data_IF_861986730615
#
_entry.id   IF_861986730615
#
_cell.length_a   1.000
_cell.length_b   1.000
_cell.length_c   1.000
_cell.angle_alpha   90.00
_cell.angle_beta   90.00
_cell.angle_gamma   90.00
#
_symmetry.space_group_name_H-M   'P 1'
#
loop_
_entity.id
_entity.type
_entity.pdbx_description
1 polymer ?
#
# COMPACT_ATOMS: atom_id res chain seq x y z
N UNK A 1 -13.98 -15.77 39.01
CA UNK A 1 -14.26 -16.22 39.49
C UNK A 1 -14.32 -17.53 38.77
N UNK A 2 -14.44 -18.73 39.45
CA UNK A 2 -14.17 -19.93 38.94
C UNK A 2 -15.33 -20.22 38.77
N UNK A 3 -16.30 -21.24 37.57
CA UNK A 3 -17.01 -21.89 37.61
C UNK A 3 -16.85 -23.26 36.33
N UNK A 4 -16.81 -23.89 36.87
CA UNK A 4 -16.46 -25.37 36.45
C UNK A 4 -14.86 -25.60 35.84
N UNK A 5 -14.68 -25.82 34.52
CA UNK A 5 -13.27 -25.92 34.15
C UNK A 5 -12.55 -24.65 33.45
N UNK A 6 -13.32 -23.20 33.37
CA UNK A 6 -13.28 -22.39 32.63
C UNK A 6 -12.84 -21.06 33.77
N UNK A 7 -12.07 -20.26 33.45
CA UNK A 7 -11.78 -18.97 34.15
C UNK A 7 -12.56 -17.87 33.21
N UNK A 8 -13.52 -17.24 34.31
CA UNK A 8 -14.54 -16.02 34.02
C UNK A 8 -14.29 -14.78 34.62
N UNK A 9 -14.24 -14.13 33.85
CA UNK A 9 -13.83 -12.29 33.95
C UNK A 9 -14.61 -11.48 34.13
N UNK A 10 -15.05 -10.53 34.84
CA UNK A 10 -15.95 -9.05 34.36
C UNK A 10 -14.90 -7.72 34.15
N UNK A 11 -15.59 -7.38 32.79
CA UNK A 11 -14.93 -5.87 33.16
C UNK A 11 -15.22 -4.85 34.71
N UNK A 12 -14.06 -4.37 35.00
CA UNK A 12 -14.56 -3.81 36.18
C UNK A 12 -14.38 -1.91 35.74
N UNK A 13 -13.88 -1.92 34.30
CA UNK A 13 -13.32 -0.90 33.73
C UNK A 13 -13.05 -0.37 32.54
N UNK A 14 -13.36 -0.16 31.65
CA UNK A 14 -12.58 0.94 30.29
C UNK A 14 -11.56 2.00 30.47
N UNK A 15 -10.56 1.62 30.74
CA UNK A 15 -9.47 2.39 30.22
C UNK A 15 -9.28 3.45 29.01
N UNK A 16 -9.33 2.63 28.25
CA UNK A 16 -9.65 3.33 26.71
C UNK A 16 -9.93 2.45 25.84
N UNK A 17 -10.74 3.11 24.55
CA UNK A 17 -11.53 2.57 24.06
C UNK A 17 -10.81 2.78 22.46
N UNK A 18 -10.99 1.12 22.07
CA UNK A 18 -10.30 0.85 20.85
C UNK A 18 -10.90 1.74 19.73
N UNK A 19 -11.83 2.22 19.37
CA UNK A 19 -12.61 2.71 18.77
C UNK A 19 -13.95 4.09 19.11
N UNK A 20 -13.90 4.87 18.76
CA UNK A 20 -14.93 5.94 19.06
C UNK A 20 -15.80 6.27 17.56
N UNK A 21 -15.00 5.86 16.33
CA UNK A 21 -16.28 6.33 15.21
C UNK A 21 -16.45 5.24 14.69
N UNK A 22 -17.45 5.13 13.99
CA UNK A 22 -18.55 4.51 13.25
C UNK A 22 -19.23 4.58 12.37
N UNK A 23 -19.16 3.68 11.28
CA UNK A 23 -20.53 3.75 9.80
C UNK A 23 -21.60 3.44 10.76
N UNK A 24 -22.69 4.24 9.99
CA UNK A 24 -24.23 3.56 10.00
C UNK A 24 -25.31 4.48 9.09
N UNK A 25 -26.36 4.30 9.31
CA UNK A 25 -27.47 4.60 8.54
C UNK A 25 -28.22 5.79 9.43
N UNK A 26 -27.75 6.74 8.97
CA UNK A 26 -28.82 7.94 9.83
C UNK A 26 -30.31 8.19 9.83
N UNK A 27 -31.26 7.57 10.88
CA UNK A 27 -32.61 7.46 10.67
C UNK A 27 -32.78 8.91 12.21
N UNK A 28 -33.61 9.80 11.09
CA UNK A 28 -34.20 10.97 11.95
C UNK A 28 -35.44 10.69 12.19
N UNK A 29 -35.80 10.92 13.30
CA UNK A 29 -37.03 10.83 14.03
C UNK A 29 -38.19 12.25 13.60
N UNK A 30 -39.49 11.49 12.75
CA UNK A 30 -40.09 13.19 12.44
C UNK A 30 -40.90 13.22 13.74
N UNK A 31 -40.86 14.89 13.27
CA UNK A 31 -41.14 15.24 14.24
C UNK A 31 -40.82 15.84 15.37
N UNK A 32 -39.68 15.30 16.18
CA UNK A 32 -38.85 15.02 16.75
C UNK A 32 -37.71 16.06 16.64
N UNK A 33 -36.63 17.04 17.18
CA UNK A 33 -35.51 17.32 16.63
C UNK A 33 -34.04 16.65 17.11
N UNK A 34 -34.33 15.25 16.46
CA UNK A 34 -33.17 14.54 16.82
C UNK A 34 -33.22 12.97 15.79
N UNK A 35 -32.22 12.09 15.83
CA UNK A 35 -32.08 10.96 15.31
C UNK A 35 -31.56 10.27 16.19
N UNK A 36 -31.02 9.16 15.35
CA UNK A 36 -30.73 7.72 15.80
C UNK A 36 -29.57 7.19 14.29
N UNK A 37 -28.58 6.89 14.47
CA UNK A 37 -27.65 6.25 13.62
C UNK A 37 -27.31 4.52 13.96
N UNK A 38 -27.77 3.98 12.93
CA UNK A 38 -27.84 2.12 13.34
C UNK A 38 -26.71 1.93 12.55
N UNK A 39 -25.58 1.73 13.39
CA UNK A 39 -24.17 1.00 12.90
C UNK A 39 -24.29 -0.15 12.26
N UNK A 40 -23.75 -0.22 10.84
CA UNK A 40 -23.82 -1.03 10.30
C UNK A 40 -22.90 -2.87 10.53
N UNK A 41 -22.10 -2.72 11.35
CA UNK A 41 -21.42 -3.65 12.37
C UNK A 41 -22.00 -3.58 13.74
N UNK A 42 -22.23 -4.88 14.53
CA UNK A 42 -23.18 -5.03 15.56
C UNK A 42 -21.94 -4.98 16.18
N UNK A 43 -20.85 -4.12 16.20
CA UNK A 43 -19.82 -3.81 17.25
C UNK A 43 -20.66 -3.43 18.15
N UNK A 44 -21.74 -2.42 18.67
CA UNK A 44 -22.36 -2.01 19.43
C UNK A 44 -24.01 -2.12 18.99
N UNK A 45 -24.30 -2.99 20.45
CA UNK A 45 -25.93 -3.75 20.30
C UNK A 45 -26.95 -2.54 20.77
N UNK A 46 -26.66 -1.44 20.33
CA UNK A 46 -27.83 -0.32 20.15
C UNK A 46 -27.24 0.91 19.32
N UNK A 47 -28.46 1.70 18.80
CA UNK A 47 -28.34 2.53 18.11
C UNK A 47 -27.56 3.85 18.67
N UNK A 48 -27.11 4.94 17.77
CA UNK A 48 -25.99 6.02 18.90
C UNK A 48 -27.41 7.27 18.81
N UNK A 49 -27.41 8.21 19.31
CA UNK A 49 -28.30 9.02 19.46
C UNK A 49 -27.63 10.23 19.44
N UNK A 50 -28.52 10.91 18.46
CA UNK A 50 -27.92 12.26 17.52
C UNK A 50 -28.36 13.33 18.00
N UNK A 51 -28.22 14.50 18.90
CA UNK A 51 -29.00 15.53 18.94
C UNK A 51 -29.02 16.30 18.15
N UNK A 52 -30.29 17.46 17.70
CA UNK A 52 -30.32 18.48 16.37
C UNK A 52 -29.01 19.29 15.56
N UNK A 53 -28.46 19.31 17.19
CA UNK A 53 -27.09 20.27 17.26
C UNK A 53 -25.56 19.53 16.50
N UNK A 54 -25.85 18.21 16.47
CA UNK A 54 -24.86 17.32 16.09
C UNK A 54 -25.14 16.52 14.92
N UNK A 55 -25.96 16.55 14.35
CA UNK A 55 -27.13 16.30 12.85
C UNK A 55 -26.04 16.54 11.61
N UNK A 56 -25.20 17.75 11.69
CA UNK A 56 -24.41 18.72 10.67
C UNK A 56 -25.02 18.27 9.24
N UNK A 57 -26.15 18.42 8.90
CA UNK A 57 -26.57 18.50 7.40
C UNK A 57 -27.34 17.29 7.01
N UNK A 58 -26.92 15.80 8.14
CA UNK A 58 -27.30 14.74 7.14
C UNK A 58 -28.95 14.58 7.45
N UNK A 59 -29.31 13.98 6.18
CA UNK A 59 -30.85 13.39 5.73
C UNK A 59 -30.80 12.09 6.36
N UNK A 60 -32.29 11.96 6.70
CA UNK A 60 -32.63 10.55 6.33
C UNK A 60 -32.02 9.38 5.14
N UNK A 61 -31.95 8.59 6.28
CA UNK A 61 -31.66 7.01 5.02
C UNK A 61 -30.30 7.87 4.51
N UNK A 62 -29.30 8.48 4.93
CA UNK A 62 -27.70 9.29 4.68
C UNK A 62 -27.32 8.01 5.24
N UNK A 63 -25.74 7.52 4.87
CA UNK A 63 -24.29 6.96 5.30
C UNK A 63 -23.62 7.71 6.04
N UNK A 64 -23.58 7.46 7.13
CA UNK A 64 -22.59 8.94 8.02
C UNK A 64 -21.43 8.15 8.36
N UNK A 65 -20.60 9.17 9.15
CA UNK A 65 -20.11 8.38 10.27
C UNK A 65 -19.81 9.08 11.33
N UNK A 66 -19.79 8.24 12.53
CA UNK A 66 -20.75 9.13 13.57
C UNK A 66 -19.56 8.88 14.89
N UNK A 67 -19.04 9.78 15.31
CA UNK A 67 -18.21 9.78 16.76
C UNK A 67 -19.07 9.27 18.03
N UNK A 68 -18.93 8.28 18.69
CA UNK A 68 -19.45 8.35 20.18
C UNK A 68 -18.74 8.88 21.33
N UNK A 69 -19.58 10.30 21.92
CA UNK A 69 -19.14 11.19 22.80
C UNK A 69 -19.01 10.65 24.00
N UNK A 70 -20.22 10.23 24.65
CA UNK A 70 -20.28 9.81 25.70
C UNK A 70 -21.62 8.68 25.98
N UNK A 71 -21.32 7.79 26.59
CA UNK A 71 -22.02 6.61 26.97
C UNK A 71 -22.47 6.42 28.77
N UNK A 72 -23.19 7.25 29.71
CA UNK A 72 -23.96 7.47 30.66
C UNK A 72 -24.43 5.92 30.64
N UNK A 73 -23.84 5.52 31.90
CA UNK A 73 -24.38 4.47 32.79
C UNK A 73 -25.83 3.80 32.34
N UNK A 74 -26.30 4.90 33.00
CA UNK A 74 -28.19 5.43 33.23
C UNK A 74 -28.88 5.16 31.56
N UNK A 75 -27.99 5.36 30.48
CA UNK A 75 -28.05 5.94 29.29
C UNK A 75 -28.64 4.79 27.92
N UNK A 76 -29.58 4.43 27.76
CA UNK A 76 -29.78 3.08 26.76
C UNK A 76 -29.34 3.37 25.91
N UNK A 77 -28.68 4.48 25.39
CA UNK A 77 -28.19 4.76 24.05
C UNK A 77 -26.96 6.11 24.05
N UNK A 78 -25.94 5.34 23.51
CA UNK A 78 -24.71 6.37 23.97
C UNK A 78 -25.25 7.68 23.18
N UNK A 79 -24.50 9.33 23.55
CA UNK A 79 -24.70 10.29 22.69
C UNK A 79 -23.54 10.35 21.48
N UNK A 80 -24.05 10.65 20.18
CA UNK A 80 -22.88 10.58 19.49
C UNK A 80 -23.01 12.30 18.38
N UNK A 81 -22.12 12.74 17.70
CA UNK A 81 -21.61 13.61 16.50
C UNK A 81 -21.63 12.81 15.16
N UNK A 82 -22.21 13.45 14.58
CA UNK A 82 -21.97 13.50 12.65
C UNK A 82 -20.69 13.90 12.50
N UNK A 83 -20.01 13.31 12.07
CA UNK A 83 -18.47 13.76 11.63
C UNK A 83 -18.30 13.77 10.14
N UNK A 84 -18.83 13.21 9.76
CA UNK A 84 -19.10 13.26 8.02
C UNK A 84 -20.47 12.31 6.85
N UNK A 85 -20.90 13.48 6.50
CA UNK A 85 -22.01 12.43 5.89
C UNK A 85 -21.45 11.90 4.15
N UNK A 86 -21.78 10.46 4.08
CA UNK A 86 -20.73 9.85 3.14
C UNK A 86 -21.62 9.78 1.76
N UNK A 87 -22.86 9.41 2.01
CA UNK A 87 -23.69 9.53 0.73
C UNK A 87 -24.88 8.86 0.69
N UNK A 88 -25.49 8.48 0.04
CA UNK A 88 -26.58 7.76 -0.21
C UNK A 88 -26.56 5.68 0.21
N UNK A 89 -26.90 5.14 0.75
CA UNK A 89 -26.84 3.59 0.84
C UNK A 89 -26.46 2.91 -0.55
N UNK A 90 -25.58 1.94 -1.69
CA UNK A 90 -26.12 1.37 -2.55
C UNK A 90 -24.86 2.66 -3.45
N UNK A 91 -24.97 3.66 -3.64
CA UNK A 91 -23.98 4.49 -4.45
C UNK A 91 -22.59 3.69 -4.10
N UNK A 92 -22.06 3.56 -5.79
CA UNK A 92 -20.26 3.17 -4.86
C UNK A 92 -19.73 3.82 -4.41
N UNK A 93 -19.57 4.96 -4.17
CA UNK A 93 -18.58 6.02 -3.94
C UNK A 93 -18.80 5.92 -2.51
N UNK A 94 -19.89 5.76 -2.00
CA UNK A 94 -20.35 5.91 -0.46
C UNK A 94 -20.16 4.46 -0.17
N UNK A 95 -20.04 3.46 -0.63
CA UNK A 95 -19.75 2.02 0.19
C UNK A 95 -18.46 1.96 0.23
N UNK A 96 -17.50 2.42 -1.05
CA UNK A 96 -15.82 2.32 -0.48
C UNK A 96 -15.71 3.53 0.42
N UNK A 97 -15.96 5.04 0.64
CA UNK A 97 -15.69 5.61 1.58
C UNK A 97 -16.47 4.90 2.81
N UNK A 98 -17.61 4.06 2.86
CA UNK A 98 -17.85 3.47 4.30
C UNK A 98 -16.93 2.40 4.61
N UNK A 99 -16.20 1.81 3.64
CA UNK A 99 -14.96 0.60 3.96
C UNK A 99 -13.62 1.74 4.45
N UNK A 100 -13.62 2.30 3.87
CA UNK A 100 -12.09 3.67 4.31
C UNK A 100 -12.59 3.94 5.81
N UNK A 101 -13.48 4.43 5.78
CA UNK A 101 -14.14 5.15 7.47
C UNK A 101 -14.11 4.01 8.29
N UNK A 102 -14.93 2.84 8.13
CA UNK A 102 -14.92 1.71 8.77
C UNK A 102 -13.66 1.26 9.28
N UNK A 103 -12.40 1.03 8.74
CA UNK A 103 -11.28 0.43 8.54
C UNK A 103 -10.29 2.12 9.19
N UNK A 104 -10.76 3.19 9.32
CA UNK A 104 -10.14 4.17 9.75
C UNK A 104 -8.90 4.22 8.64
N UNK A 105 -9.03 4.14 7.23
CA UNK A 105 -8.04 4.65 6.33
C UNK A 105 -8.39 5.55 5.85
N UNK A 106 -6.50 6.25 6.08
CA UNK A 106 -6.59 7.67 5.96
C UNK A 106 -6.36 8.10 4.33
N UNK A 107 -7.84 8.46 3.68
CA UNK A 107 -8.08 8.67 2.13
C UNK A 107 -7.30 9.88 1.33
N UNK A 108 -6.64 10.29 2.37
CA UNK A 108 -5.99 11.99 1.78
C UNK A 108 -4.97 11.85 2.57
N UNK A 109 -4.22 12.26 1.86
CA UNK A 109 -3.05 13.10 2.91
C UNK A 109 -2.53 14.57 3.12
N UNK A 110 -2.08 15.25 4.11
CA UNK A 110 -2.33 15.86 4.94
C UNK A 110 -0.99 17.05 3.51
N UNK A 111 -1.90 18.68 3.59
CA UNK A 111 -1.54 19.75 2.64
C UNK A 111 0.04 19.64 2.54
N UNK A 112 0.66 19.71 3.93
CA UNK A 112 1.80 20.03 4.32
C UNK A 112 2.86 18.36 3.71
N UNK A 113 2.52 17.60 3.87
CA UNK A 113 3.20 15.94 3.04
C UNK A 113 3.06 16.51 1.77
N UNK A 114 2.17 16.33 1.42
CA UNK A 114 1.92 16.73 -0.27
C UNK A 114 3.13 17.66 -1.04
N UNK A 115 3.12 19.06 -0.15
CA UNK A 115 3.82 19.59 -0.45
C UNK A 115 5.26 19.49 0.04
N UNK A 116 5.57 18.73 0.52
CA UNK A 116 6.51 18.16 1.12
C UNK A 116 7.21 17.55 -0.12
N UNK A 117 6.69 16.40 -0.34
CA UNK A 117 6.59 15.73 -1.57
C UNK A 117 6.58 15.87 -2.83
N UNK A 118 6.07 16.98 -2.90
CA UNK A 118 5.91 17.72 -4.10
C UNK A 118 7.29 19.10 -4.63
N UNK A 119 8.37 19.03 -3.20
CA UNK A 119 9.60 20.15 -3.45
C UNK A 119 10.75 19.46 -3.43
N UNK A 120 10.42 17.34 -3.79
CA UNK A 120 11.74 16.65 -3.82
C UNK A 120 11.89 16.25 -5.05
N UNK A 121 13.35 17.10 -5.25
CA UNK A 121 14.00 16.83 -6.68
C UNK A 121 14.14 15.55 -7.37
N UNK A 122 13.78 15.44 -8.73
CA UNK A 122 14.18 14.69 -9.75
C UNK A 122 15.47 14.18 -10.11
N UNK A 123 16.62 14.82 -10.15
CA UNK A 123 17.36 14.97 -10.66
C UNK A 123 18.26 13.78 -10.21
N UNK A 124 18.99 13.25 -10.73
CA UNK A 124 20.32 12.47 -10.50
C UNK A 124 21.63 13.40 -10.41
N UNK A 125 21.86 13.53 -8.94
CA UNK A 125 23.33 14.44 -8.87
C UNK A 125 24.45 13.38 -8.91
N UNK A 126 25.75 14.33 -9.59
CA UNK A 126 26.59 13.86 -9.45
C UNK A 126 27.43 13.46 -8.31
N UNK A 127 27.12 14.00 -7.26
CA UNK A 127 27.20 13.65 -6.19
C UNK A 127 26.79 12.37 -5.53
N UNK A 128 25.23 11.87 -6.11
CA UNK A 128 24.71 10.76 -5.58
C UNK A 128 25.25 9.88 -6.37
N UNK A 129 25.84 9.89 -7.38
CA UNK A 129 25.79 9.19 -8.77
C UNK A 129 27.21 8.58 -8.22
N UNK A 130 28.04 9.50 -7.62
CA UNK A 130 29.73 8.55 -6.96
C UNK A 130 29.56 7.83 -5.83
N UNK A 131 28.47 7.73 -5.16
CA UNK A 131 28.17 6.66 -4.33
C UNK A 131 27.47 5.18 -4.30
N UNK A 132 27.27 5.59 -5.43
CA UNK A 132 26.13 4.56 -6.23
C UNK A 132 27.08 3.33 -7.18
N UNK A 133 26.68 2.27 -7.35
CA UNK A 133 27.24 1.63 -8.62
C UNK A 133 26.38 2.18 -9.90
N UNK A 134 26.91 2.51 -10.60
CA UNK A 134 26.01 2.71 -11.89
C UNK A 134 26.16 1.88 -12.95
N UNK A 135 24.83 1.20 -13.05
CA UNK A 135 24.09 0.14 -14.02
C UNK A 135 23.06 0.09 -15.17
N UNK A 136 23.49 1.65 -15.17
CA UNK A 136 22.58 2.16 -16.61
C UNK A 136 22.63 1.90 -17.78
N UNK A 137 24.13 1.17 -18.37
CA UNK A 137 24.81 0.34 -19.40
C UNK A 137 24.06 -1.33 -19.30
N UNK A 138 23.49 -1.51 -18.14
CA UNK A 138 23.03 -3.05 -18.28
C UNK A 138 21.79 -3.26 -18.45
N UNK A 139 21.48 -4.19 -19.81
CA UNK A 139 20.09 -4.74 -19.91
C UNK A 139 19.08 -4.86 -18.54
N UNK A 140 18.02 -3.94 -18.75
CA UNK A 140 16.81 -3.73 -17.07
C UNK A 140 16.12 -3.46 -17.77
N UNK A 141 14.79 -4.58 -17.00
CA UNK A 141 13.49 -4.09 -17.39
C UNK A 141 12.74 -4.68 -16.10
N UNK A 142 11.31 -4.36 -16.44
CA UNK A 142 10.29 -4.82 -15.33
C UNK A 142 9.08 -5.63 -15.30
N UNK A 143 8.57 -6.24 -14.92
CA UNK A 143 7.48 -7.34 -15.35
C UNK A 143 6.55 -7.30 -14.47
N UNK A 144 5.61 -6.88 -14.81
CA UNK A 144 4.39 -6.09 -13.55
C UNK A 144 2.50 -6.14 -14.35
N UNK A 145 1.69 -6.17 -13.98
CA UNK A 145 0.34 -6.20 -14.11
C UNK A 145 0.32 -5.31 -15.50
N UNK A 146 -0.35 -5.30 -16.50
CA UNK A 146 -0.70 -4.62 -17.71
C UNK A 146 -1.30 -3.28 -17.13
N UNK A 147 -2.00 -3.06 -16.31
CA UNK A 147 -2.10 -1.73 -15.28
C UNK A 147 -1.47 -1.06 -14.60
N UNK A 148 -0.68 -1.82 -14.06
CA UNK A 148 0.55 -1.18 -12.81
C UNK A 148 1.35 -0.13 -13.47
N UNK A 149 1.33 1.25 -12.21
CA UNK A 149 1.89 2.25 -12.69
C UNK A 149 3.75 2.63 -11.55
N UNK A 150 3.39 1.90 -10.56
CA UNK A 150 3.97 1.88 -9.68
C UNK A 150 4.93 0.55 -9.52
N UNK A 151 6.14 0.65 -10.37
CA UNK A 151 6.75 -0.03 -10.71
C UNK A 151 7.78 -0.66 -9.64
N UNK A 152 7.79 -0.94 -8.14
CA UNK A 152 8.91 -0.87 -7.23
C UNK A 152 10.31 -2.22 -7.74
N UNK A 153 10.12 -2.95 -8.20
CA UNK A 153 11.37 -3.88 -8.18
C UNK A 153 11.81 -4.24 -10.43
N UNK A 154 12.86 -4.36 -10.57
CA UNK A 154 13.45 -4.73 -11.85
C UNK A 154 14.50 -5.53 -11.92
N UNK A 155 14.30 -6.33 -12.98
CA UNK A 155 15.31 -7.37 -13.24
C UNK A 155 16.62 -6.88 -14.36
N UNK A 156 18.04 -6.91 -14.04
CA UNK A 156 19.10 -7.22 -15.06
C UNK A 156 19.64 -8.12 -15.57
N UNK A 157 20.00 -8.34 -16.67
CA UNK A 157 20.93 -9.73 -16.90
C UNK A 157 21.78 -8.92 -18.13
N UNK A 158 23.01 -9.81 -17.60
CA UNK A 158 24.33 -9.60 -18.47
C UNK A 158 24.96 -11.10 -18.25
N UNK A 159 25.22 -11.52 -19.87
CA UNK A 159 26.11 -12.55 -19.57
C UNK A 159 27.46 -12.14 -19.82
N UNK A 160 28.20 -12.94 -18.89
CA UNK A 160 29.79 -12.58 -18.80
C UNK A 160 30.77 -13.76 -19.43
N UNK A 161 31.78 -12.99 -19.88
CA UNK A 161 32.99 -13.94 -20.43
C UNK A 161 33.03 -15.42 -19.86
N UNK A 162 33.16 -15.16 -18.64
CA UNK A 162 33.28 -16.63 -18.03
C UNK A 162 31.78 -17.60 -18.51
N UNK A 163 31.16 -17.40 -19.34
CA UNK A 163 29.90 -17.94 -19.60
C UNK A 163 28.75 -18.22 -18.38
N UNK A 164 29.43 -17.44 -17.10
CA UNK A 164 27.40 -17.30 -16.01
C UNK A 164 26.95 -16.14 -16.44
N UNK A 165 26.28 -16.32 -15.63
CA UNK A 165 25.30 -14.49 -16.20
C UNK A 165 25.23 -13.98 -14.87
N UNK A 166 25.54 -12.60 -14.77
CA UNK A 166 25.30 -11.53 -13.89
C UNK A 166 23.66 -11.25 -13.92
N UNK A 167 23.00 -11.67 -12.67
CA UNK A 167 21.71 -10.87 -12.79
C UNK A 167 21.63 -9.98 -11.29
N UNK A 168 20.92 -8.68 -11.86
CA UNK A 168 21.00 -8.21 -10.71
C UNK A 168 19.13 -7.97 -10.44
N UNK A 169 18.30 -7.98 -9.31
CA UNK A 169 17.07 -7.52 -8.59
C UNK A 169 17.61 -5.97 -8.01
N UNK A 170 16.77 -5.54 -8.58
CA UNK A 170 16.92 -4.10 -8.34
C UNK A 170 15.05 -3.43 -7.54
N UNK A 171 15.17 -2.92 -6.22
CA UNK A 171 14.50 -2.32 -5.72
C UNK A 171 14.24 -0.94 -5.66
N UNK A 172 13.61 0.10 -5.67
CA UNK A 172 13.26 1.34 -5.85
C UNK A 172 13.65 1.80 -4.30
N UNK A 173 14.93 2.76 -4.32
CA UNK A 173 15.47 3.25 -3.21
C UNK A 173 14.40 4.56 -2.43
N UNK A 174 13.44 3.87 -1.59
CA UNK A 174 12.55 4.48 -1.20
C UNK A 174 13.38 5.45 -0.18
N UNK A 175 14.14 4.44 0.51
CA UNK A 175 15.05 5.77 1.95
C UNK A 175 16.10 6.53 1.25
N UNK A 176 16.16 6.89 -0.04
CA UNK A 176 16.78 8.31 -0.26
C UNK A 176 15.87 9.10 -0.12
N UNK A 177 14.69 8.70 -0.91
CA UNK A 177 13.53 10.03 -0.78
C UNK A 177 12.56 10.19 0.76
N UNK A 178 12.37 8.92 1.43
CA UNK A 178 12.15 9.17 2.80
C UNK A 178 12.82 8.65 4.05
N UNK A 179 13.08 9.64 4.19
CA UNK A 179 14.20 10.12 5.16
C UNK A 179 13.73 9.72 6.97
N UNK A 180 14.71 8.95 7.42
CA UNK A 180 14.01 8.75 8.99
C UNK A 180 13.24 10.43 9.44
N UNK A 181 12.50 10.96 10.19
CA UNK A 181 12.13 11.96 10.99
C UNK A 181 11.62 12.67 10.03
N UNK A 182 11.14 12.35 9.18
CA UNK A 182 10.68 13.78 8.25
C UNK A 182 8.99 13.55 8.21
N UNK A 183 8.13 14.56 7.68
CA UNK A 183 6.75 14.56 7.26
C UNK A 183 6.88 13.24 6.15
N UNK A 184 7.12 12.56 5.88
CA UNK A 184 7.06 11.41 5.04
C UNK A 184 7.09 10.56 5.69
N UNK A 185 8.31 10.32 6.71
CA UNK A 185 8.75 9.17 7.47
C UNK A 185 7.10 8.98 8.42
N UNK A 186 6.87 10.04 8.91
CA UNK A 186 6.10 9.71 9.75
C UNK A 186 4.70 9.69 9.10
N UNK A 187 4.25 10.30 7.85
CA UNK A 187 3.21 9.52 7.81
C UNK A 187 3.01 8.07 7.03
N UNK A 188 4.31 7.60 6.43
CA UNK A 188 4.25 6.50 5.70
C UNK A 188 4.18 5.59 7.44
N UNK A 189 5.03 5.87 8.59
CA UNK A 189 4.91 5.55 9.70
C UNK A 189 3.18 4.95 10.45
N UNK A 190 2.56 6.11 10.52
CA UNK A 190 1.32 5.79 10.56
C UNK A 190 0.27 5.06 9.59
N UNK A 191 0.40 5.33 8.16
CA UNK A 191 -0.49 4.70 7.34
C UNK A 191 0.39 2.93 7.30
N UNK A 192 1.13 2.70 7.59
CA UNK A 192 1.82 1.18 7.83
C UNK A 192 2.59 0.52 6.51
N UNK A 193 1.26 0.89 5.54
CA UNK A 193 1.24 -0.23 4.64
C UNK A 193 0.31 0.80 3.42
N UNK A 194 0.42 0.68 2.45
CA UNK A 194 -0.73 0.65 0.84
C UNK A 194 -1.56 -0.69 1.02
N UNK A 195 -2.85 0.14 1.05
CA UNK A 195 -4.25 -0.79 0.96
C UNK A 195 -4.89 -0.76 0.02
N UNK A 196 -4.91 -2.02 -0.63
CA UNK A 196 -5.27 -2.27 -2.21
C UNK A 196 -7.06 -2.54 -1.94
N UNK A 197 -8.02 -1.54 -2.69
CA UNK A 197 -8.96 -1.94 -2.62
C UNK A 197 -9.66 -2.52 -4.68
N UNK A 198 -11.10 -2.76 -4.88
CA UNK A 198 -10.88 -3.55 -5.82
C UNK A 198 -10.89 -2.35 -6.92
N UNK A 199 -10.69 -1.34 -6.98
CA UNK A 199 -11.43 0.26 -7.87
C UNK A 199 -10.18 1.00 -7.41
N UNK A 200 -9.55 0.80 -6.22
CA UNK A 200 -8.65 2.12 -6.12
C UNK A 200 -7.54 1.28 -5.11
N UNK A 201 -6.69 2.66 -4.71
CA UNK A 201 -5.55 2.35 -3.79
C UNK A 201 -4.79 3.17 -2.68
N UNK A 202 -5.10 2.79 -1.61
CA UNK A 202 -4.95 3.97 -0.34
C UNK A 202 -3.44 3.78 -0.10
N UNK A 203 -2.98 4.99 -0.56
CA UNK A 203 -0.67 4.43 -0.69
C UNK A 203 -0.50 5.10 0.57
N UNK A 204 0.25 4.01 0.87
CA UNK A 204 1.39 4.40 1.84
C UNK A 204 1.99 5.60 1.82
N UNK A 205 2.52 6.56 0.53
CA UNK A 205 3.66 7.75 0.54
C UNK A 205 2.20 8.21 -0.70
N UNK A 206 2.53 9.09 -0.70
CA UNK A 206 1.78 10.27 -1.67
C UNK A 206 2.48 9.91 -3.72
N UNK A 207 1.62 9.97 -4.23
CA UNK A 207 1.73 9.34 -5.56
C UNK A 207 3.07 10.17 -6.13
N UNK A 208 3.49 11.17 -6.31
CA UNK A 208 4.60 11.56 -6.73
C UNK A 208 5.91 10.90 -6.11
N UNK A 209 5.73 9.88 -5.17
CA UNK A 209 6.90 9.23 -4.59
C UNK A 209 6.14 8.02 -5.10
N UNK A 210 5.66 7.06 -4.80
CA UNK A 210 4.86 6.03 -5.13
C UNK A 210 4.77 5.65 -7.02
N UNK A 211 4.04 6.73 -7.61
CA UNK A 211 4.15 6.20 -8.92
C UNK A 211 4.96 7.08 -9.66
N UNK A 212 6.06 7.94 -8.92
CA UNK A 212 6.76 8.62 -10.44
C UNK A 212 8.07 8.27 -9.35
N UNK A 213 9.08 8.86 -8.69
CA UNK A 213 10.59 8.86 -8.13
C UNK A 213 10.62 7.32 -7.80
N UNK A 214 10.04 6.68 -6.80
CA UNK A 214 10.21 4.86 -6.49
C UNK A 214 9.46 4.47 -7.18
N UNK A 215 9.03 4.47 -8.69
CA UNK A 215 8.69 4.06 -9.87
C UNK A 215 9.66 3.47 -10.74
N UNK A 216 9.85 2.29 -10.84
CA UNK A 216 11.57 2.40 -12.30
C UNK A 216 10.52 2.26 -13.33
N UNK A 217 10.47 3.55 -13.86
CA UNK A 217 9.67 3.21 -15.14
C UNK A 217 11.16 3.35 -16.12
N UNK A 218 10.23 2.32 -17.44
CA UNK A 218 11.26 2.07 -18.86
C UNK A 218 11.52 4.16 -19.05
N UNK A 219 12.84 3.50 -19.65
CA UNK A 219 13.39 5.02 -20.30
C UNK A 219 13.68 5.93 -19.58
N UNK A 220 14.19 5.57 -17.73
CA UNK A 220 14.23 6.34 -17.10
C UNK A 220 15.14 6.14 -15.91
N UNK A 221 16.23 7.01 -16.02
CA UNK A 221 17.17 6.63 -14.56
C UNK A 221 16.59 6.37 -12.95
N UNK A 222 16.47 5.61 -12.17
CA UNK A 222 15.69 5.59 -10.99
C UNK A 222 17.12 4.93 -10.34
N UNK A 223 17.11 5.17 -9.08
CA UNK A 223 17.61 5.13 -7.76
C UNK A 223 17.33 3.72 -7.14
N UNK A 224 17.95 2.78 -7.35
CA UNK A 224 17.71 1.46 -6.69
C UNK A 224 18.71 1.16 -5.56
N UNK A 225 18.18 0.05 -4.61
CA UNK A 225 18.72 -0.63 -4.10
C UNK A 225 18.61 -2.28 -4.92
N UNK A 226 20.04 -2.96 -5.11
CA UNK A 226 20.27 -3.86 -5.69
C UNK A 226 20.85 -4.92 -5.24
N UNK A 227 20.48 -6.27 -5.00
CA UNK A 227 21.35 -7.47 -5.15
C UNK A 227 21.48 -8.03 -6.54
N UNK A 228 23.25 -8.21 -6.86
CA UNK A 228 23.57 -8.50 -7.90
C UNK A 228 24.41 -9.95 -7.61
N UNK A 229 23.83 -10.96 -8.66
CA UNK A 229 24.49 -11.78 -8.41
C UNK A 229 25.34 -12.69 -9.68
N UNK A 230 26.43 -12.98 -9.72
CA UNK A 230 27.14 -13.86 -10.84
C UNK A 230 26.50 -15.62 -10.91
N UNK A 231 25.64 -16.15 -11.46
CA UNK A 231 25.12 -17.26 -11.19
C UNK A 231 25.49 -18.00 -12.87
N UNK A 232 26.28 -19.72 -12.35
CA UNK A 232 26.33 -20.51 -13.48
C UNK A 232 24.90 -20.70 -14.27
N UNK A 233 24.72 -22.07 -15.03
CA UNK A 233 23.80 -22.44 -15.62
C UNK A 233 23.36 -23.38 -14.64
N UNK A 234 23.49 -23.57 -13.32
CA UNK A 234 22.61 -24.55 -12.49
C UNK A 234 22.19 -23.66 -11.41
N UNK A 235 22.23 -22.68 -11.29
CA UNK A 235 21.57 -21.43 -10.28
C UNK A 235 22.89 -21.38 -9.29
N UNK A 236 23.84 -21.84 -9.36
CA UNK A 236 24.72 -21.72 -8.12
C UNK A 236 25.23 -20.31 -8.04
N UNK A 237 25.65 -19.67 -7.24
CA UNK A 237 25.78 -18.46 -6.80
C UNK A 237 27.28 -18.33 -6.94
N UNK A 238 27.67 -17.89 -7.53
CA UNK A 238 29.50 -17.92 -7.69
C UNK A 238 29.98 -16.32 -6.66
N UNK A 239 29.40 -15.44 -7.12
CA UNK A 239 29.84 -13.95 -6.37
C UNK A 239 28.43 -13.23 -6.32
N UNK A 240 28.24 -12.57 -5.23
CA UNK A 240 26.80 -11.68 -5.00
C UNK A 240 27.78 -10.25 -3.89
N UNK A 241 26.51 -9.51 -4.64
CA UNK A 241 27.21 -8.04 -4.24
C UNK A 241 25.53 -7.14 -3.81
N UNK A 242 25.37 -6.50 -3.09
CA UNK A 242 24.75 -5.92 -2.20
C UNK A 242 24.99 -4.21 -2.24
N UNK A 243 24.20 -3.63 -2.85
CA UNK A 243 23.98 -1.79 -2.61
C UNK A 243 23.49 -1.46 -3.71
N UNK A 244 23.49 0.40 -3.26
CA UNK A 244 22.45 1.29 -3.64
C UNK A 244 23.73 1.35 -5.59
N UNK A 245 22.26 1.79 -6.48
CA UNK A 245 22.78 1.58 -7.84
C UNK A 245 22.18 2.75 -8.05
N UNK A 246 22.34 3.20 -9.32
CA UNK A 246 21.42 4.00 -10.63
C UNK A 246 21.05 2.68 -11.74
N UNK A 247 20.04 2.84 -11.84
CA UNK A 247 19.67 1.93 -13.08
C UNK A 247 18.90 2.62 -14.20
N UNK A 248 18.94 2.27 -15.35
CA UNK A 248 18.03 2.74 -16.27
C UNK A 248 17.35 1.37 -17.09
N UNK A 249 15.78 1.82 -16.85
CA UNK A 249 14.90 0.59 -17.36
C UNK A 249 14.70 0.39 -19.06
N UNK A 250 15.15 -0.72 -19.50
CA UNK A 250 14.78 -0.54 -20.83
C UNK A 250 13.63 -0.59 -21.31
N UNK A 251 13.01 -1.51 -20.68
CA UNK A 251 11.44 -2.16 -21.39
C UNK A 251 10.66 -2.39 -19.76
N UNK A 252 9.16 -2.29 -20.08
CA UNK A 252 8.32 -2.94 -19.47
C UNK A 252 7.52 -3.67 -20.02
N UNK A 253 7.55 -5.36 -19.69
CA UNK A 253 6.83 -6.52 -19.47
C UNK A 253 5.64 -6.49 -18.89
N UNK A 254 4.38 -6.79 -19.56
CA UNK A 254 3.13 -7.32 -19.11
C UNK A 254 3.90 -8.91 -18.36
N UNK A 255 2.97 -9.03 -17.46
CA UNK A 255 3.00 -10.55 -16.82
C UNK A 255 2.84 -11.46 -18.09
N UNK A 256 1.44 -11.14 -19.00
CA UNK A 256 1.15 -11.68 -20.08
C UNK A 256 2.11 -12.02 -21.59
N UNK A 257 2.93 -10.51 -21.99
CA UNK A 257 4.04 -10.60 -22.77
C UNK A 257 5.22 -11.22 -22.32
N UNK A 258 5.53 -11.19 -21.12
CA UNK A 258 6.91 -11.96 -20.33
C UNK A 258 6.52 -14.08 -20.70
N UNK A 259 5.09 -14.15 -20.18
CA UNK A 259 4.96 -15.13 -20.58
C UNK A 259 4.80 -15.83 -21.51
N UNK A 260 4.22 -15.41 -22.61
CA UNK A 260 4.44 -15.37 -24.63
C UNK A 260 5.98 -15.35 -24.69
N UNK A 261 6.68 -15.08 -24.21
CA UNK A 261 8.20 -14.81 -24.55
C UNK A 261 8.88 -16.23 -23.64
N UNK A 262 8.27 -16.47 -22.77
CA UNK A 262 8.59 -18.14 -22.39
C UNK A 262 8.23 -19.09 -23.26
N UNK A 263 6.93 -18.99 -23.44
CA UNK A 263 6.35 -20.05 -24.01
C UNK A 263 6.75 -20.19 -26.13
N UNK A 264 7.04 -19.36 -26.51
CA UNK A 264 7.52 -18.58 -27.86
C UNK A 264 8.49 -19.18 -28.21
N UNK A 265 9.32 -18.41 -27.10
CA UNK A 265 10.45 -18.05 -27.53
C UNK A 265 11.12 -16.50 -28.48
N UNK A 266 9.80 -16.21 -29.07
CA UNK A 266 9.80 -15.13 -29.88
C UNK A 266 9.48 -13.77 -29.03
N UNK A 267 9.87 -12.79 -29.88
CA UNK A 267 9.91 -11.45 -29.52
C UNK A 267 11.05 -10.33 -28.55
N UNK A 268 11.11 -9.38 -28.49
CA UNK A 268 12.42 -8.61 -28.12
C UNK A 268 12.54 -9.19 -26.66
N UNK A 269 13.74 -9.35 -26.18
CA UNK A 269 14.54 -10.07 -24.79
C UNK A 269 13.65 -11.57 -24.48
N UNK A 270 13.61 -12.08 -25.77
CA UNK A 270 13.02 -13.57 -25.05
C UNK A 270 14.09 -14.61 -24.73
N UNK A 271 15.46 -14.60 -25.27
CA UNK A 271 16.26 -15.08 -25.06
C UNK A 271 16.89 -14.96 -23.26
N UNK A 272 16.85 -13.53 -23.18
CA UNK A 272 16.83 -13.38 -21.48
C UNK A 272 16.23 -13.69 -20.65
N UNK A 273 14.69 -13.48 -20.60
CA UNK A 273 13.63 -13.82 -20.15
C UNK A 273 13.70 -15.93 -20.12
N UNK A 274 13.61 -16.43 -21.31
CA UNK A 274 13.59 -17.80 -21.02
C UNK A 274 15.12 -18.05 -20.32
N UNK A 275 16.25 -17.33 -20.32
CA UNK A 275 17.39 -17.45 -19.61
C UNK A 275 17.09 -17.22 -17.72
N UNK A 276 16.40 -16.29 -17.45
CA UNK A 276 15.78 -15.65 -16.43
C UNK A 276 14.71 -17.10 -15.76
N UNK A 277 14.19 -17.29 -16.53
CA UNK A 277 12.92 -18.13 -15.89
C UNK A 277 13.39 -19.54 -16.15
N UNK A 278 14.80 -20.16 -16.76
CA UNK A 278 15.70 -21.36 -16.54
C UNK A 278 15.72 -21.30 -14.95
N UNK A 279 16.69 -20.29 -14.74
CA UNK A 279 17.21 -19.98 -13.04
C UNK A 279 16.48 -20.02 -12.22
N UNK A 280 15.47 -19.29 -12.74
CA UNK A 280 14.07 -19.34 -11.56
C UNK A 280 13.39 -20.24 -11.39
N UNK A 281 13.54 -21.54 -12.04
CA UNK A 281 12.70 -22.65 -12.13
C UNK A 281 13.87 -23.40 -11.13
N UNK A 282 14.63 -23.58 -11.28
CA UNK A 282 15.99 -24.45 -10.60
C UNK A 282 15.96 -23.93 -8.88
N UNK A 283 16.07 -22.90 -9.30
CA UNK A 283 16.18 -21.73 -7.85
C UNK A 283 15.26 -22.25 -6.31
N UNK A 284 13.15 -22.36 -7.34
CA UNK A 284 12.01 -22.91 -7.08
C UNK A 284 12.03 -24.09 -6.67
N UNK A 285 13.11 -24.70 -7.46
CA UNK A 285 13.08 -26.59 -7.43
C UNK A 285 13.79 -26.80 -5.96
N UNK A 286 14.81 -26.06 -5.59
CA UNK A 286 15.35 -26.27 -4.61
C UNK A 286 15.06 -25.93 -3.33
N UNK A 287 14.12 -24.47 -3.31
CA UNK A 287 13.46 -24.44 -2.05
C UNK A 287 12.46 -25.28 -1.83
N UNK A 288 11.43 -25.83 -2.75
CA UNK A 288 10.46 -26.64 -2.70
C UNK A 288 11.42 -28.41 -2.02
N UNK A 289 12.46 -28.68 -1.63
CA UNK A 289 13.06 -29.80 -1.21
C UNK A 289 13.29 -29.63 -0.26
N UNK A 290 13.37 -27.82 0.67
CA UNK A 290 13.84 -27.57 1.65
C UNK A 290 12.61 -27.71 2.47
#
# INVERSE_FOLDING_TARGET
NFKGRKLEGSVLEVLERAKDSFVGTFEYVKYKDFGFVVCDKKVINTDIFIPKSKIHGAKDGDKVVVKMLQWDINSKNPEGEIIKVLGKPGEHETEIHSILAEYELPYHFPEEVEDFANKISREITPEELKKRRDMREVLTFTIDPKDAKDFDDALSLKKLDSGNWEIGVHIADVSHYVQPGTLLDEEAYSRATSVYLVDRVVPMLPEILSNDLCSLKPEVDRYAFSAVFEMNDRAEIVKQWFGRTVIHSDRRFSYEEAQERIETGKGDLAEEIQALDHLAKILRKDRLKK
#
